data_IF_859820171170
#
_entry.id   IF_859820171170
#
_cell.length_a   1.000
_cell.length_b   1.000
_cell.length_c   1.000
_cell.angle_alpha   90.00
_cell.angle_beta   90.00
_cell.angle_gamma   90.00
#
_symmetry.space_group_name_H-M   'P 1'
#
loop_
_entity.id
_entity.type
_entity.pdbx_description
1 polymer ?
#
# COMPACT_ATOMS: atom_id res chain seq x y z
N UNK A 1 8.20 -4.74 -2.90
CA UNK A 1 7.98 -6.11 -2.72
C UNK A 1 6.54 -6.24 -3.14
N UNK A 2 5.92 -7.61 -3.91
CA UNK A 2 4.83 -8.15 -3.82
C UNK A 2 4.52 -9.11 -3.24
N UNK A 3 3.27 -8.44 -2.18
CA UNK A 3 2.78 -9.40 -1.27
C UNK A 3 1.56 -9.99 -2.18
N UNK A 4 1.40 -11.68 -1.92
CA UNK A 4 0.08 -11.97 -2.74
C UNK A 4 -0.95 -12.74 -1.86
N UNK A 5 -2.16 -12.33 -1.84
CA UNK A 5 -3.21 -12.61 -0.99
C UNK A 5 -3.99 -13.53 -1.97
N UNK A 6 -4.83 -14.58 -1.58
CA UNK A 6 -6.15 -14.95 -2.02
C UNK A 6 -7.12 -14.03 -2.33
N UNK A 7 -7.80 -13.93 -3.36
CA UNK A 7 -8.89 -13.54 -3.71
C UNK A 7 -9.65 -13.62 -2.83
N UNK A 8 -10.29 -14.34 -2.12
CA UNK A 8 -11.27 -14.19 -1.20
C UNK A 8 -10.89 -14.01 0.03
N UNK A 9 -9.80 -13.51 0.58
CA UNK A 9 -9.47 -12.91 2.10
C UNK A 9 -8.95 -12.06 1.66
N UNK A 10 -8.80 -10.88 0.36
CA UNK A 10 -7.89 -10.34 0.22
C UNK A 10 -7.68 -8.72 1.26
N UNK A 11 -9.04 -8.91 1.53
CA UNK A 11 -9.40 -7.69 2.13
C UNK A 11 -8.62 -8.15 3.92
N UNK A 12 -9.16 -8.92 4.60
CA UNK A 12 -8.49 -9.38 5.58
C UNK A 12 -6.78 -10.09 5.73
N UNK A 13 -6.62 -9.99 4.45
CA UNK A 13 -5.03 -10.49 4.64
C UNK A 13 -3.97 -9.13 4.78
N UNK A 14 -4.84 -8.24 3.84
CA UNK A 14 -4.42 -6.77 3.24
C UNK A 14 -4.70 -5.77 4.91
N UNK A 15 -5.91 -6.20 5.75
CA UNK A 15 -5.95 -5.73 6.87
C UNK A 15 -5.37 -6.25 8.46
N UNK A 16 -4.90 -7.46 7.40
CA UNK A 16 -3.79 -8.03 9.29
C UNK A 16 -2.10 -7.81 8.71
N UNK A 17 -1.73 -7.45 7.54
CA UNK A 17 -1.05 -6.93 6.98
C UNK A 17 -0.40 -5.31 7.44
N UNK A 18 -1.27 -4.39 6.89
CA UNK A 18 -1.45 -2.88 7.93
C UNK A 18 -1.35 -3.09 9.07
N UNK A 19 -2.41 -3.75 9.77
CA UNK A 19 -2.19 -3.59 11.10
C UNK A 19 -1.43 -4.05 11.94
N UNK A 20 -0.62 -4.91 11.28
CA UNK A 20 0.55 -5.96 11.75
C UNK A 20 2.00 -4.53 11.75
N UNK A 21 2.20 -4.33 10.53
CA UNK A 21 2.81 -2.84 10.36
C UNK A 21 2.57 -1.59 10.72
N UNK A 22 1.55 -0.89 11.20
CA UNK A 22 1.51 -0.45 11.78
C UNK A 22 1.34 -0.32 13.69
N UNK A 23 1.43 -1.23 13.78
CA UNK A 23 2.00 -1.57 15.10
C UNK A 23 3.61 -0.99 15.43
N UNK A 24 4.39 -1.55 14.45
CA UNK A 24 5.65 -1.29 14.21
C UNK A 24 6.44 0.02 13.81
N UNK A 25 5.77 0.21 12.58
CA UNK A 25 6.46 1.63 11.99
C UNK A 25 5.03 2.34 11.32
N UNK A 26 5.53 3.51 10.76
CA UNK A 26 4.78 4.15 10.44
C UNK A 26 4.56 3.51 8.59
N UNK A 27 2.96 4.05 8.37
CA UNK A 27 2.46 3.35 7.15
C UNK A 27 1.63 4.52 6.24
N UNK A 28 2.70 4.63 5.21
CA UNK A 28 1.79 5.02 4.19
C UNK A 28 0.60 4.33 3.24
N UNK A 29 -0.83 4.12 3.16
CA UNK A 29 -1.37 3.54 2.69
C UNK A 29 -2.21 4.21 1.64
N UNK A 30 -1.51 3.52 0.19
CA UNK A 30 -2.18 4.29 -1.34
C UNK A 30 -3.56 3.31 -1.00
N UNK A 31 -4.75 3.24 -0.95
CA UNK A 31 -5.98 2.51 -1.42
C UNK A 31 -6.34 2.87 -2.53
N UNK A 32 -6.39 2.01 -3.28
CA UNK A 32 -6.94 2.50 -4.88
C UNK A 32 -8.67 1.93 -4.96
N UNK A 33 -9.18 1.06 -3.79
CA UNK A 33 -10.55 0.42 -3.62
C UNK A 33 -11.03 0.63 -1.81
N UNK A 34 -12.32 0.45 -1.65
CA UNK A 34 -12.65 0.08 -1.14
C UNK A 34 -12.08 0.00 0.91
N UNK A 35 -11.62 1.69 0.78
CA UNK A 35 -10.43 2.19 1.58
C UNK A 35 -11.69 2.08 3.38
N UNK A 36 -12.96 2.04 3.03
CA UNK A 36 -13.55 2.07 4.27
C UNK A 36 -13.40 0.68 4.69
N UNK A 37 -13.98 -0.64 4.41
CA UNK A 37 -13.76 -1.71 4.86
C UNK A 37 -12.58 -2.07 5.15
N UNK A 38 -10.84 -1.92 4.30
CA UNK A 38 -9.85 -1.80 4.97
C UNK A 38 -9.66 -1.30 6.34
N UNK A 39 -10.04 -0.19 6.43
CA UNK A 39 -9.57 0.55 7.42
C UNK A 39 -10.47 0.00 9.12
N UNK A 40 -12.07 0.15 8.42
CA UNK A 40 -12.40 -1.07 10.12
C UNK A 40 -11.81 -2.32 9.79
N UNK A 41 -11.53 -3.20 8.83
CA UNK A 41 -10.88 -4.49 9.34
C UNK A 41 -9.58 -4.18 10.00
N UNK A 42 -8.56 -3.06 9.07
CA UNK A 42 -7.41 -2.75 10.14
C UNK A 42 -7.56 -2.81 11.60
N UNK A 43 -8.67 -1.56 12.21
CA UNK A 43 -9.07 -0.96 13.59
C UNK A 43 -9.44 -2.42 14.24
N UNK A 44 -10.12 -3.19 13.79
CA UNK A 44 -10.91 -4.51 14.41
C UNK A 44 -9.54 -5.70 14.92
N UNK A 45 -8.62 -5.12 14.33
CA UNK A 45 -7.59 -6.31 14.22
C UNK A 45 -6.71 -5.20 14.91
N UNK A 46 -6.58 -4.41 15.94
CA UNK A 46 -5.92 -3.68 16.46
C UNK A 46 -4.36 -2.82 15.85
N UNK A 47 -4.96 -2.38 14.60
CA UNK A 47 -4.22 -1.40 14.19
C UNK A 47 -4.29 0.04 14.61
N UNK A 48 -2.80 0.44 14.69
CA UNK A 48 -2.25 2.12 15.10
C UNK A 48 -2.92 3.19 14.40
N UNK A 49 -4.23 3.36 13.94
CA UNK A 49 -4.36 4.31 13.01
C UNK A 49 -3.48 6.00 13.00
N UNK A 50 -3.12 5.98 14.30
CA UNK A 50 -2.38 7.53 14.40
C UNK A 50 -0.56 7.46 13.64
N UNK A 51 -0.30 5.83 13.17
CA UNK A 51 0.91 5.98 12.15
C UNK A 51 0.40 5.29 10.83
N UNK A 52 -0.99 5.74 10.64
CA UNK A 52 -1.49 5.46 9.31
C UNK A 52 -1.81 7.00 8.57
N UNK A 53 -0.84 7.12 7.52
CA UNK A 53 -1.44 8.39 6.43
C UNK A 53 -1.92 7.30 5.04
N UNK A 54 -3.65 7.93 4.67
CA UNK A 54 -4.39 7.45 3.69
C UNK A 54 -4.37 7.97 2.53
N UNK A 55 -3.89 7.92 1.66
CA UNK A 55 -4.07 8.49 0.36
C UNK A 55 -5.03 7.49 -0.23
N UNK A 56 -6.50 8.01 -0.12
CA UNK A 56 -7.63 7.53 -0.94
C UNK A 56 -7.62 7.60 -1.71
N UNK A 57 -7.10 6.97 -3.25
CA UNK A 57 -7.60 7.15 -4.49
C UNK A 57 -8.46 6.45 -5.45
N UNK A 58 -9.31 6.48 -5.67
CA UNK A 58 -10.66 6.09 -6.57
C UNK A 58 -11.99 5.60 -5.13
N UNK A 59 -11.49 5.20 -4.08
CA UNK A 59 -12.82 4.72 -3.13
C UNK A 59 -14.03 5.95 -3.35
N UNK A 60 -14.95 5.50 -3.57
CA UNK A 60 -16.43 6.60 -3.35
C UNK A 60 -17.18 6.76 -2.52
N UNK A 61 -16.39 6.44 -1.01
CA UNK A 61 -17.27 6.67 -0.17
C UNK A 61 -16.67 7.14 1.21
N UNK A 62 -15.68 8.04 0.56
CA UNK A 62 -15.17 8.78 1.55
C UNK A 62 -15.90 9.76 2.63
N UNK A 63 -16.06 9.55 3.65
CA UNK A 63 -17.61 10.25 4.54
C UNK A 63 -18.35 10.14 4.80
N UNK A 64 -19.18 8.64 5.09
CA UNK A 64 -20.01 7.91 5.59
C UNK A 64 -19.40 6.75 6.48
N UNK A 65 -19.05 7.44 7.43
CA UNK A 65 -18.35 6.27 8.79
C UNK A 65 -17.13 5.88 8.24
N UNK A 66 -16.37 6.74 7.85
CA UNK A 66 -14.60 6.06 7.62
C UNK A 66 -14.47 6.69 9.35
N UNK A 67 -13.40 5.93 9.71
CA UNK A 67 -12.80 6.82 11.26
C UNK A 67 -12.26 8.04 10.81
N UNK A 68 -12.23 9.24 12.04
CA UNK A 68 -11.76 9.87 11.86
C UNK A 68 -10.09 10.14 11.72
N UNK A 69 -9.44 10.32 10.37
CA UNK A 69 -8.12 10.07 10.26
C UNK A 69 -7.60 11.49 10.13
N UNK A 70 -6.21 11.87 10.88
CA UNK A 70 -6.65 13.42 10.34
C UNK A 70 -5.32 13.72 9.64
N UNK A 71 -4.58 12.22 9.02
CA UNK A 71 -3.84 12.17 7.75
C UNK A 71 -4.45 11.65 6.56
N UNK A 72 -5.40 11.73 6.10
CA UNK A 72 -6.32 11.32 5.15
C UNK A 72 -6.31 12.21 3.51
N UNK A 73 -5.62 12.06 2.74
CA UNK A 73 -6.46 12.75 1.20
C UNK A 73 -7.07 11.78 0.68
N UNK A 74 -7.96 12.65 -0.17
CA UNK A 74 -8.78 11.78 -1.09
C UNK A 74 -8.64 12.36 -2.22
N UNK A 75 -8.16 11.34 -3.24
CA UNK A 75 -7.93 11.88 -4.55
C UNK A 75 -9.08 11.70 -5.32
N UNK A 76 -10.00 12.42 -5.92
CA UNK A 76 -11.38 12.58 -6.69
C UNK A 76 -11.75 11.47 -8.07
N UNK A 77 -10.37 11.11 -8.76
CA UNK A 77 -10.36 10.21 -9.47
C UNK A 77 -8.65 9.28 -9.57
N UNK A 78 -8.50 8.23 -10.19
CA UNK A 78 -7.27 7.60 -10.18
C UNK A 78 -6.58 7.52 -11.28
N UNK A 79 -7.05 8.97 -12.49
CA UNK A 79 -6.12 9.26 -13.57
C UNK A 79 -5.22 10.17 -12.89
N UNK A 80 -5.11 11.10 -11.92
CA UNK A 80 -4.69 11.85 -11.36
C UNK A 80 -3.67 11.06 -10.47
N UNK A 81 -3.03 10.84 -11.15
CA UNK A 81 -1.76 9.46 -10.85
C UNK A 81 -0.67 10.83 -10.53
N UNK A 82 -0.45 11.98 -10.61
CA UNK A 82 0.41 12.84 -10.19
C UNK A 82 -0.11 13.06 -8.87
N UNK A 83 -1.26 13.17 -8.82
CA UNK A 83 -1.29 13.87 -7.20
C UNK A 83 -0.82 12.29 -6.18
N UNK A 84 -1.49 11.08 -6.58
CA UNK A 84 -0.89 9.85 -5.78
C UNK A 84 0.31 10.07 -5.59
N UNK A 85 1.27 10.25 -6.41
CA UNK A 85 2.87 10.42 -6.71
C UNK A 85 3.32 11.43 -5.72
N UNK A 86 2.60 12.65 -5.81
CA UNK A 86 3.05 13.80 -4.90
C UNK A 86 2.48 13.85 -3.36
N UNK A 87 1.59 13.22 -2.84
CA UNK A 87 0.83 12.88 -1.31
C UNK A 87 1.44 11.85 -0.80
N UNK A 88 1.99 10.80 -1.64
CA UNK A 88 3.09 9.68 -1.28
C UNK A 88 4.33 10.48 -1.22
N UNK A 89 5.02 10.83 -1.85
CA UNK A 89 6.04 11.27 -1.76
C UNK A 89 6.42 12.05 -0.53
N UNK A 90 5.23 12.98 -0.28
CA UNK A 90 4.76 13.85 1.35
C UNK A 90 4.98 12.99 2.12
N UNK A 91 3.83 12.14 1.96
CA UNK A 91 3.85 11.53 3.36
C UNK A 91 4.69 10.60 3.55
N UNK A 92 5.63 9.71 2.65
CA UNK A 92 6.74 9.24 3.29
C UNK A 92 7.98 9.65 3.47
N UNK A 93 7.91 11.48 3.10
CA UNK A 93 9.39 11.87 3.67
C UNK A 93 8.82 12.52 5.16
N UNK A 94 7.66 12.26 5.20
CA UNK A 94 7.24 12.84 6.65
C UNK A 94 7.35 11.63 7.74
N UNK A 95 7.39 10.46 7.35
CA UNK A 95 7.37 9.36 7.89
C UNK A 95 8.69 8.91 7.78
N UNK A 96 9.45 8.99 6.31
CA UNK A 96 10.68 8.02 6.37
C UNK A 96 11.94 8.20 7.26
N UNK A 97 12.33 9.33 8.07
CA UNK A 97 12.76 9.84 8.69
C UNK A 97 13.15 8.90 9.95
N UNK A 98 11.89 8.15 10.36
CA UNK A 98 11.57 6.86 11.36
C UNK A 98 11.77 5.29 10.72
N UNK A 99 11.76 5.29 9.46
CA UNK A 99 12.08 4.17 9.10
C UNK A 99 10.44 3.14 8.73
N UNK A 100 9.78 3.73 7.75
CA UNK A 100 8.58 3.77 7.47
C UNK A 100 7.87 2.89 6.28
N UNK A 101 6.83 2.23 5.96
CA UNK A 101 6.26 1.93 4.77
C UNK A 101 5.42 2.39 4.52
N UNK A 102 5.65 2.21 2.59
CA UNK A 102 4.42 2.44 1.92
C UNK A 102 3.58 1.69 1.52
N UNK A 103 2.48 1.21 1.23
CA UNK A 103 1.16 -0.06 0.76
C UNK A 103 0.58 0.35 0.13
N UNK A 104 0.81 -0.12 -1.35
CA UNK A 104 -0.52 0.29 -1.95
C UNK A 104 -1.23 -1.12 -2.33
N UNK A 105 -2.57 -1.02 -2.21
CA UNK A 105 -3.81 -2.11 -2.41
C UNK A 105 -4.39 -1.75 -3.55
N UNK A 106 -5.57 -2.95 -4.08
CA UNK A 106 -6.47 -2.21 -5.19
C UNK A 106 -5.50 -2.07 -6.91
N UNK A 107 -4.46 -2.92 -7.27
CA UNK A 107 -3.72 -2.16 -7.89
C UNK A 107 -4.37 -2.44 -9.15
N UNK A 108 -5.14 -3.44 -9.04
CA UNK A 108 -5.94 -4.24 -10.14
C UNK A 108 -6.80 -2.96 -10.81
N UNK A 109 -7.72 -2.22 -9.59
CA UNK A 109 -8.33 -1.05 -9.92
C UNK A 109 -7.95 -0.24 -10.99
N UNK A 110 -6.74 0.48 -11.18
CA UNK A 110 -6.05 1.38 -11.74
C UNK A 110 -6.30 0.96 -13.29
N UNK A 111 -6.64 -0.72 -13.81
CA UNK A 111 -6.89 -0.96 -14.95
C UNK A 111 -7.82 -0.49 -15.68
N UNK A 112 -9.28 -0.14 -15.02
CA UNK A 112 -10.43 0.66 -15.42
C UNK A 112 -10.29 1.94 -15.93
N UNK A 113 -8.74 2.38 -15.46
CA UNK A 113 -8.54 4.09 -15.93
C UNK A 113 -7.35 4.05 -16.63
N UNK A 114 -6.59 3.27 -16.18
CA UNK A 114 -5.35 3.43 -17.39
C UNK A 114 -4.72 2.24 -17.91
N UNK A 115 -3.67 2.59 -18.91
CA UNK A 115 -3.11 1.31 -19.55
C UNK A 115 -2.06 0.54 -18.92
N UNK A 116 -1.37 -0.58 -19.29
CA UNK A 116 -0.55 -1.52 -18.35
C UNK A 116 0.63 -0.92 -18.66
N UNK A 117 1.76 0.27 -19.38
CA UNK A 117 2.50 1.04 -19.57
C UNK A 117 2.42 2.08 -18.20
N UNK A 118 1.40 2.82 -18.65
CA UNK A 118 1.36 3.74 -17.35
C UNK A 118 1.20 3.42 -15.91
N UNK A 119 0.45 2.08 -16.03
CA UNK A 119 0.85 1.56 -14.55
C UNK A 119 1.68 0.77 -14.60
N UNK A 120 2.57 0.51 -15.25
CA UNK A 120 4.40 -0.02 -15.03
C UNK A 120 5.18 1.39 -14.42
N UNK A 121 4.84 2.54 -15.28
CA UNK A 121 5.86 3.46 -15.01
C UNK A 121 5.05 4.43 -13.83
N UNK A 122 4.12 4.28 -13.73
CA UNK A 122 3.35 4.75 -11.54
C UNK A 122 4.44 4.08 -10.67
N UNK A 123 4.33 2.38 -11.03
CA UNK A 123 4.87 1.88 -9.65
C UNK A 123 6.37 1.69 -9.48
N UNK A 124 7.35 1.59 -11.35
CA UNK A 124 8.50 2.31 -11.40
C UNK A 124 8.82 3.59 -10.80
N UNK A 125 8.08 4.25 -10.90
CA UNK A 125 8.56 5.96 -10.51
C UNK A 125 8.59 5.84 -8.60
N UNK A 126 7.13 5.23 -8.17
CA UNK A 126 7.02 5.34 -6.19
C UNK A 126 8.20 4.87 -6.07
N UNK A 127 8.50 3.44 -6.80
CA UNK A 127 9.82 2.69 -5.64
C UNK A 127 11.01 3.34 -6.31
N UNK A 128 11.09 3.98 -7.52
CA UNK A 128 12.52 5.04 -7.30
C UNK A 128 12.40 6.10 -6.35
N UNK A 129 11.58 6.71 -6.39
CA UNK A 129 11.34 7.40 -5.04
C UNK A 129 11.12 7.18 -4.01
N UNK A 130 10.79 6.00 -3.60
CA UNK A 130 10.62 5.45 -2.07
C UNK A 130 12.33 4.72 -1.68
N UNK A 131 12.39 4.36 -2.48
CA UNK A 131 14.45 3.82 -2.51
C UNK A 131 15.08 4.83 -2.26
N UNK A 132 14.83 6.31 -2.76
CA UNK A 132 15.41 7.28 -2.21
C UNK A 132 15.41 7.80 -1.31
N UNK A 133 14.25 7.98 -0.73
CA UNK A 133 13.68 7.97 1.09
C UNK A 133 13.63 7.27 1.86
N UNK A 134 14.83 6.22 2.00
CA UNK A 134 14.98 5.20 2.36
C UNK A 134 13.76 4.15 3.03
N UNK A 135 12.46 4.11 2.28
CA UNK A 135 11.21 3.85 2.49
C UNK A 135 10.88 2.68 1.91
N UNK A 136 10.54 1.59 2.66
CA UNK A 136 10.16 0.21 2.27
C UNK A 136 8.92 0.45 1.46
N UNK A 137 8.77 -0.10 0.27
CA UNK A 137 7.60 -0.04 -0.65
C UNK A 137 7.03 -1.53 -0.77
N UNK A 138 5.23 -2.08 0.03
CA UNK A 138 4.71 -2.95 -1.20
C UNK A 138 3.61 -2.95 -1.60
N UNK A 139 3.40 -3.94 -2.58
CA UNK A 139 2.04 -3.93 -3.48
C UNK A 139 1.56 -5.06 -2.93
N UNK A 140 0.70 -4.58 -2.62
CA UNK A 140 -0.69 -6.30 -1.91
C UNK A 140 -1.67 -6.41 -3.04
N UNK A 141 -1.65 -7.65 -3.72
CA UNK A 141 -2.27 -8.03 -5.07
C UNK A 141 -2.75 -9.08 -4.52
N UNK A 142 -3.88 -9.70 -5.28
CA UNK A 142 -4.65 -10.91 -4.72
C UNK A 142 -4.39 -11.96 -6.46
N UNK A 143 -4.33 -13.48 -6.28
CA UNK A 143 -4.12 -14.26 -7.23
C UNK A 143 -4.92 -13.93 -8.28
N UNK A 144 -5.73 -13.22 -8.61
CA UNK A 144 -7.00 -13.53 -9.91
C UNK A 144 -6.25 -12.31 -10.38
N UNK A 145 -4.99 -11.63 -10.85
CA UNK A 145 -5.02 -10.53 -11.42
C UNK A 145 -4.33 -11.21 -12.34
N UNK A 146 -4.98 -10.16 -13.85
CA UNK A 146 -4.33 -10.26 -15.30
C UNK A 146 -3.13 -10.72 -15.00
N UNK A 147 -3.01 -11.41 -15.71
CA UNK A 147 -1.24 -11.68 -16.74
C UNK A 147 -0.70 -10.52 -16.69
N UNK A 148 -1.50 -9.68 -17.81
CA UNK A 148 -0.26 -8.77 -18.09
C UNK A 148 0.14 -7.62 -16.49
N UNK A 149 -0.60 -7.50 -16.09
CA UNK A 149 -0.63 -6.71 -14.67
C UNK A 149 0.35 -7.44 -13.70
N UNK A 150 -0.02 -8.67 -13.48
CA UNK A 150 1.28 -9.33 -12.72
C UNK A 150 2.61 -9.54 -13.75
N UNK A 151 2.89 -9.33 -14.64
CA UNK A 151 3.97 -9.26 -15.43
C UNK A 151 4.54 -7.77 -14.87
N UNK A 152 3.69 -6.80 -15.00
CA UNK A 152 3.75 -5.51 -14.92
C UNK A 152 4.76 -5.47 -13.67
N UNK A 153 4.00 -6.19 -12.34
CA UNK A 153 4.71 -6.25 -11.06
C UNK A 153 5.87 -6.33 -10.68
N UNK A 154 6.03 -8.54 -11.79
CA UNK A 154 6.91 -8.62 -11.28
C UNK A 154 8.00 -8.04 -11.72
N UNK A 155 8.17 -7.57 -13.22
CA UNK A 155 9.17 -6.61 -13.45
C UNK A 155 9.66 -5.46 -12.81
N UNK A 156 9.04 -5.16 -11.65
CA UNK A 156 9.29 -3.83 -11.09
C UNK A 156 9.46 -4.21 -9.59
N UNK A 157 9.42 -5.77 -9.11
CA UNK A 157 9.53 -6.03 -7.83
C UNK A 157 10.66 -6.65 -7.71
N UNK A 158 11.35 -6.89 -6.44
CA UNK A 158 12.86 -7.37 -5.91
C UNK A 158 12.20 -8.75 -5.63
N UNK A 159 11.10 -8.96 -5.56
CA UNK A 159 10.58 -9.90 -4.50
C UNK A 159 9.05 -10.58 -4.76
N UNK A 160 8.60 -11.29 -4.63
CA UNK A 160 7.29 -11.67 -4.36
C UNK A 160 6.90 -12.94 -3.50
N UNK A 161 6.30 -12.49 -2.63
CA UNK A 161 5.80 -13.69 -1.52
C UNK A 161 4.82 -13.90 -0.84
N UNK A 162 3.56 -14.87 -0.14
CA UNK A 162 2.40 -14.91 0.26
C UNK A 162 2.49 -14.03 1.49
N UNK A 163 1.62 -13.65 1.94
CA UNK A 163 1.38 -12.03 2.82
C UNK A 163 1.16 -12.84 3.81
N UNK A 164 0.99 -14.03 4.74
CA UNK A 164 1.11 -14.55 5.54
C UNK A 164 2.69 -15.29 6.00
N UNK A 165 3.56 -14.12 5.34
CA UNK A 165 5.08 -14.37 5.43
C UNK A 165 5.64 -12.82 6.27
N UNK A 166 4.76 -12.42 5.84
CA UNK A 166 5.30 -11.18 6.64
C UNK A 166 6.26 -10.59 8.15
N UNK A 167 5.07 -11.18 9.00
CA UNK A 167 6.20 -11.32 9.96
C UNK A 167 7.41 -11.75 9.85
N UNK A 168 7.85 -12.89 9.53
CA UNK A 168 8.98 -13.16 9.08
C UNK A 168 10.18 -12.40 8.68
N UNK A 169 9.42 -11.88 7.60
CA UNK A 169 10.36 -10.88 6.90
C UNK A 169 10.84 -9.65 7.26
N UNK A 170 10.03 -9.25 8.32
CA UNK A 170 10.16 -7.44 9.28
C UNK A 170 11.08 -8.11 10.35
N UNK A 171 10.64 -9.13 10.88
CA UNK A 171 11.42 -9.55 11.78
C UNK A 171 13.09 -10.15 11.34
N UNK A 172 13.12 -10.43 9.81
CA UNK A 172 14.36 -10.46 9.27
C UNK A 172 15.14 -9.25 8.91
N UNK A 173 14.64 -7.87 8.54
CA UNK A 173 14.50 -6.43 8.13
C UNK A 173 15.11 -6.06 9.48
N UNK A 174 14.72 -6.19 10.77
CA UNK A 174 15.25 -5.90 11.64
C UNK A 174 16.13 -6.47 12.62
N UNK A 175 16.66 -7.57 11.91
CA UNK A 175 17.55 -7.86 12.04
C UNK A 175 19.01 -7.97 11.25
N UNK A 176 18.85 -7.42 10.22
CA UNK A 176 19.71 -6.68 9.37
C UNK A 176 20.25 -5.37 9.80
N UNK A 177 19.45 -4.33 10.12
CA UNK A 177 19.45 -3.02 10.60
C UNK A 177 20.06 -2.47 12.45
N UNK A 178 20.29 -3.71 12.71
CA UNK A 178 20.48 -3.49 14.20
C UNK A 178 21.78 -4.36 14.39
N UNK A 179 22.36 -4.89 13.24
CA UNK A 179 23.82 -5.17 13.32
C UNK A 179 24.56 -4.27 12.37
#
# INVERSE_FOLDING_TARGET
MILQAQHSTYIEDSADAISYMSRQMAVVLVSLWETRELLDAVISRGGELSKIAVIDAASRFLGYGTPFLTNMVSIARPTDINDIQVYSSWYTRLIGKEGGVLIITGIDKLQSHLDLDEIGLFIHTMRRQMKQANVYHMVITHEDIGVPLKTVLSQSSSRQMPIAMIPAYLEELNYCNAS
#
